data_IF_806598754457
#
_entry.id   IF_806598754457
#
_cell.length_a   1.000
_cell.length_b   1.000
_cell.length_c   1.000
_cell.angle_alpha   90.00
_cell.angle_beta   90.00
_cell.angle_gamma   90.00
#
_symmetry.space_group_name_H-M   'P 1'
#
loop_
_entity.id
_entity.type
_entity.pdbx_description
1 polymer ?
#
# COMPACT_ATOMS: atom_id res chain seq x y z
N UNK A 1 17.74 -55.77 37.58
CA UNK A 1 18.88 -54.86 36.82
C UNK A 1 18.68 -54.48 35.44
N UNK A 2 17.66 -55.44 34.57
CA UNK A 2 17.57 -55.04 32.96
C UNK A 2 16.55 -54.20 33.02
N UNK A 3 15.66 -54.00 34.05
CA UNK A 3 14.58 -52.91 33.93
C UNK A 3 14.77 -51.59 34.29
N UNK A 4 15.98 -51.33 35.17
CA UNK A 4 16.38 -50.28 35.54
C UNK A 4 16.97 -49.65 34.15
N UNK A 5 17.39 -49.97 33.16
CA UNK A 5 18.35 -49.64 31.88
C UNK A 5 17.56 -49.32 31.35
N UNK A 6 16.26 -49.93 31.36
CA UNK A 6 15.00 -49.07 30.13
C UNK A 6 14.46 -48.35 30.77
N UNK A 7 14.43 -47.81 32.08
CA UNK A 7 14.17 -46.71 32.50
C UNK A 7 14.70 -45.32 32.42
N UNK A 8 16.44 -45.58 32.66
CA UNK A 8 17.23 -44.87 32.59
C UNK A 8 17.17 -44.12 31.06
N UNK A 9 16.90 -45.32 29.70
CA UNK A 9 17.01 -44.80 28.37
C UNK A 9 15.93 -44.17 27.96
N UNK A 10 14.68 -44.67 28.42
CA UNK A 10 13.70 -43.63 28.19
C UNK A 10 13.57 -42.25 28.55
N UNK A 11 14.04 -42.17 30.01
CA UNK A 11 14.43 -40.90 30.25
C UNK A 11 14.99 -39.97 29.88
N UNK A 12 16.35 -40.25 29.26
CA UNK A 12 17.50 -40.15 28.19
C UNK A 12 16.50 -39.17 27.01
N UNK A 13 16.33 -40.40 26.47
CA UNK A 13 15.49 -39.84 24.86
C UNK A 13 13.99 -39.29 25.42
N UNK A 14 13.53 -39.11 26.05
CA UNK A 14 12.64 -37.91 26.50
C UNK A 14 13.22 -36.44 27.06
N UNK A 15 14.04 -36.45 27.47
CA UNK A 15 15.22 -35.42 27.63
C UNK A 15 16.06 -34.56 26.27
N UNK A 16 16.17 -35.75 25.54
CA UNK A 16 16.53 -35.22 23.97
C UNK A 16 15.87 -34.96 23.26
N UNK A 17 14.43 -35.27 23.08
CA UNK A 17 13.38 -34.82 22.37
C UNK A 17 12.76 -33.27 22.70
N UNK A 18 12.89 -33.23 23.97
CA UNK A 18 12.53 -31.38 24.55
C UNK A 18 13.56 -31.10 24.20
N UNK A 19 15.06 -31.41 24.74
CA UNK A 19 16.30 -30.30 24.41
C UNK A 19 15.97 -30.22 22.71
N UNK A 20 14.86 -31.06 21.77
CA UNK A 20 15.55 -30.86 20.04
C UNK A 20 14.62 -29.79 20.18
N UNK A 21 13.21 -29.84 20.43
CA UNK A 21 12.32 -29.19 20.26
C UNK A 21 12.23 -27.64 20.68
N UNK A 22 12.63 -27.51 21.81
CA UNK A 22 13.21 -26.19 22.55
C UNK A 22 14.45 -25.44 21.81
N UNK A 23 15.38 -26.57 20.84
CA UNK A 23 16.38 -25.37 19.92
C UNK A 23 15.68 -25.23 18.58
N UNK A 24 14.79 -26.07 18.23
CA UNK A 24 14.34 -25.57 17.06
C UNK A 24 13.45 -24.59 16.77
N UNK A 25 12.61 -24.63 18.57
CA UNK A 25 11.80 -23.31 18.40
C UNK A 25 12.45 -21.60 18.32
N UNK A 26 13.47 -21.99 19.42
CA UNK A 26 14.44 -21.13 19.01
C UNK A 26 15.09 -20.20 18.14
N UNK A 27 15.34 -21.29 17.72
CA UNK A 27 16.21 -20.87 15.68
C UNK A 27 14.94 -20.13 14.84
N UNK A 28 13.79 -20.61 15.44
CA UNK A 28 12.73 -20.63 14.05
C UNK A 28 12.52 -18.77 15.07
N UNK A 29 12.84 -18.60 16.54
CA UNK A 29 12.32 -16.99 16.88
C UNK A 29 13.50 -16.51 16.52
N UNK A 30 14.79 -16.65 16.43
CA UNK A 30 15.87 -16.15 15.75
C UNK A 30 15.64 -15.50 14.65
N UNK A 31 15.42 -16.30 13.78
CA UNK A 31 15.30 -16.58 12.45
C UNK A 31 14.19 -15.19 12.10
N UNK A 32 13.04 -15.10 12.68
CA UNK A 32 11.95 -14.13 12.79
C UNK A 32 12.38 -13.01 13.29
N UNK A 33 13.15 -13.13 14.14
CA UNK A 33 13.71 -11.65 14.66
C UNK A 33 14.36 -10.83 13.41
N UNK A 34 15.16 -12.02 12.93
CA UNK A 34 16.58 -11.15 11.82
C UNK A 34 15.54 -10.73 10.29
N UNK A 35 14.53 -11.45 10.39
CA UNK A 35 13.52 -10.86 8.87
C UNK A 35 12.81 -9.59 9.27
N UNK A 36 12.60 -10.04 10.60
CA UNK A 36 11.51 -8.52 10.87
C UNK A 36 11.99 -6.99 11.11
N UNK A 37 13.38 -7.22 11.44
CA UNK A 37 13.85 -6.26 11.26
C UNK A 37 14.66 -6.08 9.87
N UNK A 38 15.02 -6.95 9.11
CA UNK A 38 15.14 -6.07 7.51
C UNK A 38 14.25 -5.63 7.24
N UNK A 39 12.55 -6.10 7.48
CA UNK A 39 11.25 -6.00 6.89
C UNK A 39 11.12 -4.41 7.27
N UNK A 40 11.93 -4.24 8.94
CA UNK A 40 11.18 -2.73 9.47
C UNK A 40 12.22 -1.53 8.86
N UNK A 41 13.66 -2.22 8.19
CA UNK A 41 14.64 -1.53 7.58
C UNK A 41 14.39 -1.24 6.21
N UNK A 42 13.93 -2.07 5.44
CA UNK A 42 13.06 -2.20 4.28
C UNK A 42 12.08 -1.26 4.27
N UNK A 43 11.05 -1.48 4.75
CA UNK A 43 10.48 -0.75 5.18
C UNK A 43 10.32 1.22 5.45
N UNK A 44 12.16 1.29 6.24
CA UNK A 44 12.16 2.81 6.36
C UNK A 44 12.59 3.15 5.51
N UNK A 45 13.79 2.41 4.76
CA UNK A 45 14.41 3.19 3.44
C UNK A 45 13.36 3.38 2.35
N UNK A 46 12.26 2.14 2.67
CA UNK A 46 10.95 2.92 1.56
C UNK A 46 10.29 3.89 1.65
N UNK A 47 9.97 4.21 2.96
CA UNK A 47 9.55 5.33 3.51
C UNK A 47 10.49 6.69 3.34
N UNK A 48 11.97 6.56 3.05
CA UNK A 48 12.98 7.30 3.01
C UNK A 48 12.61 8.05 1.40
N UNK A 49 12.87 7.20 0.66
CA UNK A 49 12.37 6.64 -1.43
C UNK A 49 10.76 7.66 -1.20
N UNK A 50 9.73 7.15 -0.18
CA UNK A 50 8.66 7.87 -0.66
C UNK A 50 8.48 8.88 0.40
N UNK A 51 9.58 9.55 1.40
CA UNK A 51 9.83 10.67 1.97
C UNK A 51 9.15 11.88 1.17
N UNK A 52 7.98 12.12 0.83
CA UNK A 52 6.81 13.13 0.09
C UNK A 52 7.38 14.39 0.42
N UNK A 53 8.77 14.88 0.58
CA UNK A 53 8.71 16.48 0.97
C UNK A 53 7.67 16.94 -0.59
N UNK A 54 7.32 16.21 -1.61
CA UNK A 54 6.44 16.10 -2.56
C UNK A 54 4.88 16.14 -2.21
N UNK A 55 4.44 15.57 -0.91
CA UNK A 55 3.18 14.75 -1.00
C UNK A 55 2.21 15.73 -0.48
N UNK A 56 1.68 16.88 -0.13
CA UNK A 56 0.98 17.27 0.59
C UNK A 56 1.67 18.60 0.99
N UNK A 57 1.48 19.57 0.27
CA UNK A 57 1.89 21.03 -0.16
C UNK A 57 3.08 21.43 0.18
N UNK A 58 4.11 20.80 -1.04
CA UNK A 58 5.72 21.56 -0.86
C UNK A 58 5.56 23.26 -0.77
N UNK A 59 5.60 23.73 0.30
CA UNK A 59 6.14 25.17 0.90
C UNK A 59 7.12 25.53 -0.52
N UNK A 60 6.77 26.10 -1.58
CA UNK A 60 7.79 27.74 -2.03
C UNK A 60 7.76 27.35 -3.67
N UNK A 61 6.94 26.95 -4.52
CA UNK A 61 7.20 27.57 -5.43
C UNK A 61 6.02 28.91 -5.53
N UNK A 62 6.35 30.21 -4.88
CA UNK A 62 6.14 31.79 -4.80
C UNK A 62 4.59 31.64 -4.28
N UNK A 63 3.94 32.92 -4.28
CA UNK A 63 2.55 33.38 -3.83
C UNK A 63 1.32 32.87 -5.09
N UNK A 64 1.04 31.57 -4.98
CA UNK A 64 0.20 31.32 -6.11
C UNK A 64 0.07 30.07 -6.29
N UNK A 65 1.13 29.24 -7.30
CA UNK A 65 1.23 28.19 -7.32
C UNK A 65 1.27 26.74 -6.35
N UNK A 66 0.03 26.27 -6.79
CA UNK A 66 -0.41 25.05 -6.00
C UNK A 66 -0.04 23.97 -6.88
N UNK A 67 0.74 22.72 -6.49
CA UNK A 67 0.30 21.02 -7.29
C UNK A 67 -0.61 20.23 -6.76
N UNK A 68 -1.43 19.70 -6.49
CA UNK A 68 -2.65 19.37 -6.24
C UNK A 68 -2.30 17.33 -6.64
N UNK A 69 -2.58 16.75 -5.74
CA UNK A 69 -2.11 15.31 -6.23
C UNK A 69 -3.28 14.48 -5.63
N UNK A 70 -3.48 13.32 -6.60
CA UNK A 70 -5.03 12.50 -6.44
C UNK A 70 -4.68 10.85 -6.95
N UNK A 71 -4.65 10.05 -6.43
CA UNK A 71 -4.82 8.92 -6.67
C UNK A 71 -5.74 8.73 -7.21
N UNK A 72 -5.83 7.63 -7.80
CA UNK A 72 -6.75 7.12 -8.64
C UNK A 72 -6.64 5.44 -8.00
N UNK A 73 -7.70 4.51 -7.56
CA UNK A 73 -7.55 3.58 -6.98
C UNK A 73 -8.63 2.22 -7.71
N UNK A 74 -8.40 0.99 -8.24
CA UNK A 74 -9.06 -0.16 -8.49
C UNK A 74 -8.87 -1.27 -7.80
N UNK A 75 -9.27 -2.14 -7.65
CA UNK A 75 -9.54 -3.53 -7.55
C UNK A 75 -9.67 -4.39 -8.20
N UNK A 76 -9.16 -4.92 -8.04
CA UNK A 76 -9.24 -6.48 -8.79
C UNK A 76 -10.34 -7.33 -8.51
N UNK A 77 -11.13 -8.06 -9.31
CA UNK A 77 -12.26 -8.64 -8.44
C UNK A 77 -12.33 -10.07 -8.44
N UNK A 78 -12.85 -10.84 -7.54
CA UNK A 78 -12.09 -11.89 -7.14
C UNK A 78 -12.84 -12.82 -8.57
N UNK A 79 -12.09 -13.69 -8.89
CA UNK A 79 -12.22 -14.77 -9.94
C UNK A 79 -11.94 -13.93 -11.21
N UNK A 80 -11.69 -12.79 -11.47
CA UNK A 80 -11.19 -12.28 -12.77
C UNK A 80 -10.29 -11.48 -12.82
N UNK A 81 -9.93 -11.22 -14.25
CA UNK A 81 -8.38 -10.32 -14.26
C UNK A 81 -9.37 -8.73 -14.64
N UNK A 82 -10.38 -8.21 -13.77
CA UNK A 82 -10.64 -7.44 -14.15
C UNK A 82 -10.58 -6.30 -13.48
N UNK A 83 -10.49 -5.19 -13.49
CA UNK A 83 -9.98 -4.20 -12.39
C UNK A 83 -11.27 -3.10 -12.59
N UNK A 84 -11.75 -2.56 -11.39
CA UNK A 84 -12.95 -1.69 -10.92
C UNK A 84 -12.66 -0.57 -10.01
N UNK A 85 -13.56 0.08 -9.70
CA UNK A 85 -13.80 1.28 -8.79
C UNK A 85 -13.87 0.17 -7.10
N UNK A 86 -13.15 0.57 -6.38
CA UNK A 86 -13.33 -0.54 -5.03
C UNK A 86 -15.02 -0.60 -4.56
N UNK A 87 -15.44 -1.24 -4.21
CA UNK A 87 -16.87 -1.42 -3.41
C UNK A 87 -17.74 -2.28 -2.62
N UNK A 88 -16.59 -2.96 -2.48
CA UNK A 88 -16.81 -4.03 -1.58
C UNK A 88 -16.69 -3.29 -0.09
N UNK A 89 -17.42 -4.09 1.04
CA UNK A 89 -17.80 -3.67 2.22
C UNK A 89 -16.48 -3.40 2.95
N UNK A 90 -15.34 -4.29 2.90
CA UNK A 90 -14.39 -4.18 3.17
C UNK A 90 -12.92 -3.34 3.20
N UNK A 91 -13.60 -2.14 1.68
CA UNK A 91 -12.80 -1.34 1.21
C UNK A 91 -12.91 0.20 2.01
N UNK A 92 -13.59 0.15 2.91
CA UNK A 92 -14.24 1.61 4.28
C UNK A 92 -14.14 2.76 2.82
N UNK A 93 -12.70 3.84 3.65
CA UNK A 93 -11.91 4.72 2.66
C UNK A 93 -11.67 4.44 1.38
N UNK A 94 -11.13 3.28 0.87
CA UNK A 94 -11.17 2.57 -0.52
C UNK A 94 -12.12 2.54 -1.41
N UNK A 95 -13.51 2.73 -0.97
CA UNK A 95 -14.71 2.98 -2.20
C UNK A 95 -14.80 4.16 -2.26
N UNK A 96 -13.53 5.44 -2.39
CA UNK A 96 -13.61 5.96 -3.69
C UNK A 96 -12.65 6.02 -4.86
N UNK A 97 -12.96 5.95 -5.91
CA UNK A 97 -12.00 6.04 -7.00
C UNK A 97 -11.00 7.20 -6.43
N UNK A 98 -11.17 8.08 -6.12
CA UNK A 98 -10.44 9.17 -6.04
C UNK A 98 -9.55 9.44 -4.48
N UNK A 99 -8.70 9.19 -4.56
CA UNK A 99 -8.44 9.58 -3.48
C UNK A 99 -6.87 9.98 -2.39
N UNK A 100 -6.82 10.38 -1.37
CA UNK A 100 -5.39 11.37 -0.86
C UNK A 100 -4.69 10.00 -0.89
N UNK A 101 -3.09 10.25 -0.57
CA UNK A 101 -1.87 9.58 0.01
C UNK A 101 -2.36 8.42 0.93
N UNK A 102 -2.97 8.91 1.48
CA UNK A 102 -3.79 8.23 3.00
C UNK A 102 -4.99 7.02 2.45
N UNK A 103 -5.26 7.05 1.36
CA UNK A 103 -6.40 6.29 0.79
C UNK A 103 -8.01 6.84 1.40
N UNK A 104 -7.89 7.73 2.01
CA UNK A 104 -8.84 8.50 2.07
C UNK A 104 -9.49 8.78 0.92
N UNK A 105 -11.04 9.49 1.11
CA UNK A 105 -11.64 10.10 -0.17
C UNK A 105 -10.97 11.71 0.16
N UNK A 106 -10.93 12.25 -1.38
CA UNK A 106 -10.37 12.87 -1.55
C UNK A 106 -10.37 14.32 -0.94
N UNK A 107 -10.40 15.19 0.08
CA UNK A 107 -10.86 16.29 0.34
C UNK A 107 -11.25 17.02 -0.86
N UNK A 108 -10.58 17.49 -1.70
CA UNK A 108 -10.74 18.54 -2.81
C UNK A 108 -12.53 18.04 -3.77
N UNK A 109 -12.56 16.53 -3.60
CA UNK A 109 -13.71 15.96 -4.22
C UNK A 109 -15.01 17.13 -3.87
N UNK A 110 -15.85 17.20 -4.96
CA UNK A 110 -17.02 18.29 -4.51
C UNK A 110 -18.02 17.82 -3.48
N UNK A 111 -18.60 18.53 -2.82
CA UNK A 111 -19.48 18.38 -1.59
C UNK A 111 -20.73 17.87 -2.07
N UNK A 112 -21.16 16.94 -1.71
CA UNK A 112 -22.40 16.15 -2.19
C UNK A 112 -22.20 15.23 -3.31
N UNK A 113 -20.80 14.90 -3.74
CA UNK A 113 -20.58 13.91 -4.84
C UNK A 113 -20.66 12.87 -4.40
N UNK A 114 -21.32 11.68 -5.19
CA UNK A 114 -21.61 10.05 -4.39
C UNK A 114 -20.48 9.58 -5.32
N UNK A 115 -20.25 8.30 -4.80
CA UNK A 115 -19.65 7.51 -4.76
C UNK A 115 -19.52 6.44 -6.53
N UNK A 116 -20.70 6.72 -6.96
CA UNK A 116 -21.10 6.23 -8.21
C UNK A 116 -20.63 7.17 -9.04
N UNK A 117 -20.88 8.39 -9.21
CA UNK A 117 -20.34 9.86 -9.73
C UNK A 117 -18.99 9.72 -9.73
N UNK A 118 -18.16 9.67 -8.63
CA UNK A 118 -17.06 9.40 -8.28
C UNK A 118 -15.98 8.39 -9.38
N UNK A 119 -16.85 6.77 -9.14
CA UNK A 119 -16.32 6.08 -10.16
C UNK A 119 -16.71 6.06 -12.05
N UNK A 120 -18.02 7.06 -12.10
CA UNK A 120 -17.76 6.94 -13.31
C UNK A 120 -17.15 8.15 -14.53
N UNK A 121 -16.62 9.12 -12.92
CA UNK A 121 -15.74 10.26 -13.47
C UNK A 121 -13.89 9.70 -14.83
N UNK A 122 -13.68 10.02 -15.05
CA UNK A 122 -12.47 9.52 -16.33
C UNK A 122 -11.33 10.62 -15.82
N UNK A 123 -11.47 11.74 -15.48
CA UNK A 123 -10.28 12.57 -14.71
C UNK A 123 -10.91 12.94 -13.09
N UNK A 124 -10.11 13.15 -12.55
CA UNK A 124 -9.79 13.61 -10.67
C UNK A 124 -11.25 15.16 -10.84
N UNK A 125 -12.40 14.83 -10.41
CA UNK A 125 -13.53 15.58 -9.75
C UNK A 125 -12.56 17.00 -9.30
N UNK A 126 -11.54 16.83 -8.80
CA UNK A 126 -11.11 17.80 -7.70
C UNK A 126 -10.86 19.06 -8.12
N UNK A 127 -11.69 20.15 -7.14
CA UNK A 127 -11.31 21.61 -7.20
C UNK A 127 -10.58 22.15 -5.74
N UNK A 128 -9.87 23.45 -5.91
CA UNK A 128 -8.51 23.69 -5.22
C UNK A 128 -9.57 25.21 -4.98
N UNK A 129 -10.74 24.77 -4.25
CA UNK A 129 -11.82 26.19 -3.88
C UNK A 129 -11.89 27.19 -4.61
N UNK A 130 -12.29 28.63 -4.59
CA UNK A 130 -12.30 29.53 -5.61
C UNK A 130 -11.38 30.55 -6.12
N UNK A 131 -10.45 30.44 -4.80
CA UNK A 131 -8.94 31.56 -5.11
C UNK A 131 -8.20 30.85 -6.01
N UNK A 132 -7.90 29.46 -6.75
CA UNK A 132 -7.06 29.35 -7.18
C UNK A 132 -7.69 28.31 -9.08
N UNK A 133 -7.32 28.99 -9.97
CA UNK A 133 -7.55 28.18 -11.23
C UNK A 133 -6.73 27.59 -11.63
N UNK A 134 -7.07 26.62 -12.12
CA UNK A 134 -6.25 25.72 -13.17
C UNK A 134 -5.24 25.95 -14.28
N UNK A 135 -4.09 25.84 -13.77
CA UNK A 135 -2.69 25.97 -14.76
C UNK A 135 -2.35 24.90 -15.83
N UNK A 136 -2.56 23.65 -15.21
CA UNK A 136 -2.50 22.68 -16.13
C UNK A 136 -3.62 21.89 -16.69
N UNK A 137 -3.45 20.61 -17.41
CA UNK A 137 -4.68 19.97 -17.25
C UNK A 137 -3.99 18.42 -16.56
N UNK A 138 -5.17 17.70 -16.04
CA UNK A 138 -4.57 16.54 -15.47
C UNK A 138 -3.90 15.61 -15.94
N UNK A 139 -2.38 15.37 -15.43
CA UNK A 139 -1.46 14.47 -16.01
C UNK A 139 -1.16 13.77 -14.96
N UNK A 140 -0.81 12.37 -15.66
CA UNK A 140 -0.80 10.86 -14.94
C UNK A 140 0.97 10.92 -14.54
N UNK A 141 1.14 11.05 -13.25
CA UNK A 141 2.71 10.98 -12.92
C UNK A 141 3.45 9.67 -13.12
N UNK A 142 3.99 9.12 -14.26
CA UNK A 142 5.19 8.83 -14.74
C UNK A 142 6.16 8.59 -13.83
N UNK A 143 6.94 7.77 -13.31
CA UNK A 143 7.76 7.34 -12.41
C UNK A 143 8.53 6.22 -12.13
N UNK A 144 9.55 5.84 -11.80
CA UNK A 144 10.02 4.04 -11.72
C UNK A 144 9.28 4.06 -10.60
N UNK A 145 8.72 2.48 -10.66
CA UNK A 145 7.69 1.28 -10.19
C UNK A 145 6.77 2.05 -10.32
N UNK A 146 6.01 2.36 -12.04
CA UNK A 146 4.89 2.06 -12.57
C UNK A 146 4.83 1.62 -14.07
N UNK A 147 3.80 0.90 -14.68
CA UNK A 147 3.71 0.53 -15.81
C UNK A 147 3.51 1.89 -16.78
N UNK A 148 3.44 1.76 -17.91
CA UNK A 148 3.14 2.38 -19.43
C UNK A 148 1.88 3.11 -18.92
N UNK A 149 1.18 2.90 -18.15
CA UNK A 149 -0.22 3.07 -17.92
C UNK A 149 -0.54 4.32 -16.59
N UNK A 150 0.90 4.31 -15.99
CA UNK A 150 1.39 4.95 -14.79
C UNK A 150 0.09 4.13 -13.47
N UNK A 151 0.37 2.81 -13.46
CA UNK A 151 -0.32 1.90 -12.55
C UNK A 151 0.73 1.25 -11.89
N UNK A 152 0.84 1.08 -10.33
CA UNK A 152 0.95 0.94 -9.32
C UNK A 152 0.63 -0.45 -9.17
N UNK A 153 1.04 -2.16 -8.68
CA UNK A 153 0.28 -3.12 -8.32
C UNK A 153 0.18 -3.29 -6.93
N UNK A 154 -0.16 -3.74 -6.08
CA UNK A 154 -0.59 -4.27 -4.68
C UNK A 154 -1.35 -4.67 -3.97
N UNK A 155 -0.96 -5.97 -2.31
CA UNK A 155 -1.88 -6.49 -2.36
C UNK A 155 -3.25 -5.58 -1.08
N UNK A 156 -2.84 -4.51 -0.73
CA UNK A 156 -3.21 -3.82 -0.10
C UNK A 156 -2.48 -1.94 0.26
N UNK A 157 -3.73 -1.30 0.13
CA UNK A 157 -3.32 -0.02 -0.13
C UNK A 157 -1.92 0.57 0.84
N UNK A 158 -1.53 -0.28 2.16
CA UNK A 158 -0.97 -0.05 2.90
C UNK A 158 0.55 -0.88 3.16
N UNK A 159 0.19 -1.29 1.23
CA UNK A 159 1.47 -2.13 1.56
C UNK A 159 2.69 -1.34 1.38
N UNK A 160 3.79 -1.93 1.52
CA UNK A 160 5.24 -1.02 1.73
C UNK A 160 5.52 -1.62 0.03
N UNK A 161 5.33 -2.66 -0.76
CA UNK A 161 5.98 -3.19 -2.14
C UNK A 161 4.85 -2.24 -2.70
N UNK A 162 5.27 -1.95 -4.25
CA UNK A 162 4.05 -1.37 -5.12
C UNK A 162 4.91 -2.06 -6.32
N UNK A 163 4.59 -2.62 -7.13
CA UNK A 163 5.36 -3.66 -8.30
C UNK A 163 4.69 -2.53 -9.39
N UNK A 164 5.87 -2.86 -10.75
CA UNK A 164 5.02 -2.23 -12.21
C UNK A 164 4.56 -3.13 -12.49
N UNK A 165 3.98 -4.44 -12.39
CA UNK A 165 3.06 -5.59 -13.09
C UNK A 165 2.31 -6.25 -12.74
N UNK A 166 1.47 -6.37 -12.42
CA UNK A 166 0.39 -6.98 -11.78
C UNK A 166 0.85 -8.78 -11.69
N UNK A 167 0.96 -8.61 -9.98
CA UNK A 167 1.09 -10.23 -9.62
C UNK A 167 -0.40 -10.92 -9.72
N UNK A 168 -0.02 -12.64 -9.45
CA UNK A 168 -1.01 -13.22 -9.17
C UNK A 168 -1.73 -12.55 -7.66
N UNK A 169 -0.72 -11.92 -6.37
CA UNK A 169 -1.42 -11.72 -5.70
C UNK A 169 -2.22 -10.33 -5.41
N UNK A 170 -1.55 -9.50 -6.20
CA UNK A 170 -2.36 -8.15 -6.27
C UNK A 170 -3.94 -8.33 -6.43
N UNK A 171 -4.40 -7.31 -5.55
CA UNK A 171 -6.09 -7.12 -5.24
C UNK A 171 -6.30 -5.37 -5.77
N UNK A 172 -5.23 -5.06 -6.16
CA UNK A 172 -5.25 -3.48 -6.00
C UNK A 172 -4.06 -2.70 -6.47
N UNK A 173 -4.97 -1.70 -7.83
CA UNK A 173 -3.64 -0.75 -8.56
C UNK A 173 -4.02 0.59 -8.01
N UNK A 174 -3.22 1.53 -8.01
CA UNK A 174 -3.29 2.86 -7.90
C UNK A 174 -2.40 3.62 -9.05
N UNK A 175 -2.64 4.93 -9.38
CA UNK A 175 -2.26 5.86 -10.61
C UNK A 175 -2.33 6.68 -9.73
N UNK A 176 -1.56 7.86 -9.94
CA UNK A 176 -0.99 8.76 -9.42
C UNK A 176 -1.34 10.08 -10.62
N UNK A 177 -2.50 11.04 -10.11
CA UNK A 177 -2.59 12.11 -11.21
C UNK A 177 -2.19 13.30 -10.60
N UNK A 178 -1.91 14.31 -11.03
CA UNK A 178 -1.17 16.05 -10.74
C UNK A 178 -1.63 16.79 -11.68
N UNK A 179 -2.16 17.93 -11.20
CA UNK A 179 -2.54 18.97 -11.89
C UNK A 179 -1.91 20.49 -10.92
N UNK A 180 -1.39 21.07 -11.61
CA UNK A 180 -1.27 22.39 -11.06
C UNK A 180 -1.86 23.45 -11.03
N UNK A 181 -1.96 24.78 -10.28
CA UNK A 181 -2.88 25.64 -10.07
C UNK A 181 -1.98 27.05 -9.45
N UNK A 182 -2.87 27.98 -9.90
CA UNK A 182 -2.38 29.38 -9.75
C UNK A 182 -3.58 30.27 -9.37
#
# INVERSE_FOLDING_TARGET
AIEISQQYQAVLEAVREELIATFQKAQVERSWGKLSLQLIEAKRRQRRLQDPRDGTSQADEGCGHRRLSVFEVERRMPGTSEWKTPFLPTDDDLSWRWVELQGRRHPYLPLGMTRSQAAASQLPPCRLGTLFHAASDWEVHHSAGRDREGWSYGIAWQSSAWEVAPGPLDTLRRRLWIRTFT
#
